data_IF_401064323940
#
_entry.id   IF_401064323940
#
_cell.length_a   1.000
_cell.length_b   1.000
_cell.length_c   1.000
_cell.angle_alpha   90.00
_cell.angle_beta   90.00
_cell.angle_gamma   90.00
#
_symmetry.space_group_name_H-M   'P 1'
#
loop_
_entity.id
_entity.type
_entity.pdbx_description
1 polymer ?
#
# COMPACT_ATOMS: atom_id res chain seq x y z
N UNK A 1 -48.27 30.88 82.39
CA UNK A 1 -48.33 32.14 82.16
C UNK A 1 -47.43 32.32 81.69
N UNK A 2 -47.36 33.08 80.17
CA UNK A 2 -46.86 33.91 79.13
C UNK A 2 -46.46 33.69 78.09
N UNK A 3 -47.38 34.11 76.99
CA UNK A 3 -47.81 33.84 76.00
C UNK A 3 -46.69 34.25 74.68
N UNK A 4 -46.70 33.90 73.71
CA UNK A 4 -46.31 33.94 72.44
C UNK A 4 -45.04 34.85 71.87
N UNK A 5 -44.74 34.46 70.98
CA UNK A 5 -45.04 34.61 69.09
C UNK A 5 -44.07 34.36 68.45
N UNK A 6 -44.11 33.31 67.65
CA UNK A 6 -44.16 32.53 66.07
C UNK A 6 -43.60 33.43 65.22
N UNK A 7 -42.43 33.55 65.14
CA UNK A 7 -42.21 34.08 63.67
C UNK A 7 -42.13 32.83 62.46
N UNK A 8 -42.71 33.04 61.68
CA UNK A 8 -42.54 32.79 60.10
C UNK A 8 -41.82 32.95 59.19
N UNK A 9 -40.52 32.15 59.21
CA UNK A 9 -39.71 32.85 58.49
C UNK A 9 -39.68 32.07 57.04
N UNK A 10 -40.20 32.61 55.95
CA UNK A 10 -40.81 31.87 54.73
C UNK A 10 -39.65 31.21 54.17
N UNK A 11 -39.53 30.08 53.63
CA UNK A 11 -38.35 29.52 53.39
C UNK A 11 -38.78 29.11 51.56
N UNK A 12 -37.51 29.86 51.31
CA UNK A 12 -37.22 30.38 49.78
C UNK A 12 -36.64 29.15 49.60
N UNK A 13 -37.74 27.99 48.56
CA UNK A 13 -36.89 26.61 47.73
C UNK A 13 -36.51 27.24 46.79
N UNK A 14 -34.95 27.28 46.66
CA UNK A 14 -34.25 27.44 45.93
C UNK A 14 -34.13 26.21 44.97
N UNK A 15 -35.42 26.56 43.67
CA UNK A 15 -35.18 25.37 42.88
C UNK A 15 -33.55 25.57 42.36
N UNK A 16 -33.12 24.50 42.35
CA UNK A 16 -31.73 23.32 41.75
C UNK A 16 -31.92 23.43 40.25
N UNK A 17 -32.11 24.07 39.10
CA UNK A 17 -32.15 23.95 37.92
C UNK A 17 -30.75 22.64 37.90
N UNK A 18 -30.97 21.63 37.30
CA UNK A 18 -29.91 20.53 36.84
C UNK A 18 -29.00 21.30 35.92
N UNK A 19 -28.30 21.93 35.40
CA UNK A 19 -27.47 22.15 34.51
C UNK A 19 -27.12 20.79 33.87
N UNK A 20 -28.01 20.51 32.76
CA UNK A 20 -27.98 19.13 31.87
C UNK A 20 -26.23 19.39 31.78
N UNK A 21 -25.44 18.96 31.92
CA UNK A 21 -24.01 18.59 31.50
C UNK A 21 -24.48 18.17 29.61
N UNK A 22 -24.33 19.07 28.98
CA UNK A 22 -23.47 17.93 27.62
C UNK A 22 -22.52 17.56 28.15
N UNK A 23 -22.23 15.72 27.15
CA UNK A 23 -21.36 15.23 27.83
C UNK A 23 -20.60 15.86 25.83
N UNK A 24 -19.65 16.52 26.55
CA UNK A 24 -18.78 17.00 25.60
C UNK A 24 -18.33 15.75 25.10
N UNK A 25 -18.64 15.51 23.87
CA UNK A 25 -18.32 14.71 22.70
C UNK A 25 -16.64 15.02 23.05
N UNK A 26 -15.96 14.44 24.48
CA UNK A 26 -14.38 13.79 24.20
C UNK A 26 -13.89 13.42 22.40
N UNK A 27 -13.06 14.08 21.99
CA UNK A 27 -12.54 13.43 20.78
C UNK A 27 -12.18 12.26 20.75
N UNK A 28 -12.61 11.23 20.14
CA UNK A 28 -11.66 9.61 20.18
C UNK A 28 -10.67 9.91 20.14
N UNK A 29 -9.89 9.87 20.98
CA UNK A 29 -8.59 9.42 21.55
C UNK A 29 -7.44 9.06 20.26
N UNK A 30 -8.10 8.29 19.13
CA UNK A 30 -7.56 8.24 17.64
C UNK A 30 -7.24 9.68 16.99
N UNK A 31 -8.35 9.87 16.93
CA UNK A 31 -8.70 11.34 15.97
C UNK A 31 -7.72 12.29 16.55
N UNK A 32 -7.64 12.16 18.01
CA UNK A 32 -6.82 13.38 18.74
C UNK A 32 -5.31 13.68 18.30
N UNK A 33 -5.30 11.98 18.59
CA UNK A 33 -3.76 11.25 18.55
C UNK A 33 -3.13 11.45 16.72
N UNK A 34 -4.42 11.06 16.03
CA UNK A 34 -4.11 11.47 13.98
C UNK A 34 -3.33 13.25 13.41
N UNK A 35 -4.44 14.07 14.38
CA UNK A 35 -4.38 15.36 13.88
C UNK A 35 -3.03 15.89 14.53
N UNK A 36 -2.85 15.83 16.33
CA UNK A 36 -1.31 15.93 16.68
C UNK A 36 0.12 15.62 15.64
N UNK A 37 -0.56 14.15 15.41
CA UNK A 37 0.68 13.69 14.70
C UNK A 37 0.77 14.51 13.34
N UNK A 38 -0.37 14.55 12.62
CA UNK A 38 0.12 15.36 11.77
C UNK A 38 0.76 16.87 11.81
N UNK A 39 -0.07 17.30 12.42
CA UNK A 39 0.67 18.65 12.77
C UNK A 39 1.98 18.71 13.14
N UNK A 40 2.80 17.54 13.97
CA UNK A 40 3.96 17.92 14.35
C UNK A 40 5.13 16.75 13.86
N UNK A 41 4.73 15.95 12.77
CA UNK A 41 4.96 15.47 11.62
C UNK A 41 4.72 15.17 10.28
N UNK A 42 4.85 16.78 9.57
CA UNK A 42 3.92 16.77 8.29
C UNK A 42 4.15 16.25 6.89
N UNK A 43 5.62 15.49 7.20
CA UNK A 43 6.13 14.81 6.47
C UNK A 43 6.32 13.41 6.27
N UNK A 44 5.46 13.02 7.17
CA UNK A 44 4.99 11.60 7.73
C UNK A 44 3.13 11.61 7.24
N UNK A 45 2.96 10.55 6.03
CA UNK A 45 1.76 10.61 5.70
C UNK A 45 1.37 9.10 6.57
N UNK A 46 0.43 9.31 7.54
CA UNK A 46 -0.26 8.46 8.01
C UNK A 46 -1.52 7.87 7.44
N UNK A 47 -1.82 6.74 7.14
CA UNK A 47 -2.95 6.27 7.13
C UNK A 47 -3.78 5.94 7.69
N UNK A 48 -3.72 5.20 8.46
CA UNK A 48 -4.36 5.31 10.04
C UNK A 48 -3.82 5.58 11.12
N UNK A 49 -4.49 5.80 12.05
CA UNK A 49 -4.15 5.79 13.54
C UNK A 49 -5.04 5.79 14.29
N UNK A 50 -4.53 4.69 15.13
CA UNK A 50 -5.36 3.57 16.08
C UNK A 50 -4.75 3.53 17.37
N UNK A 51 -5.93 3.21 18.57
CA UNK A 51 -4.82 2.87 20.21
C UNK A 51 -4.29 1.50 19.67
N UNK A 52 -3.16 1.45 20.28
CA UNK A 52 -2.18 0.35 20.47
C UNK A 52 -2.48 -0.49 21.69
N UNK A 53 -1.89 -1.59 21.95
CA UNK A 53 -2.25 -2.44 23.26
C UNK A 53 -1.69 -1.61 24.80
N UNK A 54 -0.84 -0.54 24.59
CA UNK A 54 0.08 0.35 25.72
C UNK A 54 -1.12 1.77 25.68
N UNK A 55 -1.45 2.10 26.61
CA UNK A 55 -1.95 3.22 27.31
C UNK A 55 -1.12 4.36 26.85
N UNK A 56 -1.78 5.14 26.16
CA UNK A 56 -1.10 6.36 26.04
C UNK A 56 -0.16 6.68 24.56
N UNK A 57 -0.05 5.22 23.72
CA UNK A 57 0.58 4.76 22.70
C UNK A 57 -0.07 4.92 21.35
N UNK A 58 -0.27 5.01 20.40
CA UNK A 58 -0.79 4.53 18.95
C UNK A 58 -0.26 3.82 18.39
N UNK A 59 -0.64 3.23 17.37
CA UNK A 59 -0.30 2.53 16.02
C UNK A 59 -0.85 3.74 15.59
N UNK A 60 0.35 4.12 14.58
CA UNK A 60 0.16 4.69 12.97
C UNK A 60 0.99 3.87 11.65
N UNK A 61 -0.12 3.78 11.45
CA UNK A 61 -0.01 2.95 9.82
C UNK A 61 0.86 4.12 8.50
N UNK A 62 1.89 3.88 8.18
CA UNK A 62 2.74 4.57 6.95
C UNK A 62 2.22 3.31 5.67
N UNK A 63 3.08 3.80 4.96
CA UNK A 63 3.18 2.69 3.84
C UNK A 63 3.45 1.32 4.00
N UNK A 64 4.56 1.24 4.14
CA UNK A 64 4.99 0.07 4.48
C UNK A 64 5.01 -0.24 5.89
N UNK A 65 4.91 0.29 7.17
CA UNK A 65 5.46 0.35 8.28
C UNK A 65 4.45 0.23 9.33
N UNK A 66 4.50 0.23 10.67
CA UNK A 66 3.62 0.64 11.92
C UNK A 66 4.59 1.50 12.75
N UNK A 67 4.86 2.52 12.76
CA UNK A 67 5.36 2.93 13.54
C UNK A 67 4.24 3.86 15.22
N UNK A 68 5.20 4.18 16.08
CA UNK A 68 4.23 4.13 17.32
C UNK A 68 4.27 5.99 17.71
N UNK A 69 3.08 6.34 17.88
CA UNK A 69 3.15 8.10 18.28
C UNK A 69 2.88 7.84 19.95
N UNK A 70 3.52 8.85 20.85
CA UNK A 70 3.01 9.01 22.02
C UNK A 70 2.38 10.48 22.02
N UNK A 71 1.38 11.09 21.76
CA UNK A 71 0.86 12.15 21.69
C UNK A 71 1.27 12.95 22.92
N UNK A 72 1.33 12.73 24.11
CA UNK A 72 1.59 13.79 25.32
C UNK A 72 2.82 14.30 25.25
N UNK A 73 4.37 13.48 25.04
CA UNK A 73 5.48 13.41 24.60
C UNK A 73 5.86 14.02 23.46
N UNK A 74 4.98 13.59 22.51
CA UNK A 74 5.38 14.28 21.11
C UNK A 74 6.45 13.26 19.79
N UNK A 75 6.63 12.31 21.22
CA UNK A 75 7.71 11.04 20.77
C UNK A 75 7.44 10.14 19.41
N UNK A 76 8.18 9.52 18.69
CA UNK A 76 7.86 8.23 18.08
C UNK A 76 8.55 7.19 18.37
N UNK A 77 7.99 6.15 18.41
CA UNK A 77 8.95 4.41 18.66
C UNK A 77 8.66 3.99 17.34
N UNK A 78 9.43 3.57 16.94
CA UNK A 78 10.29 3.11 15.96
C UNK A 78 10.40 1.22 16.57
N UNK A 79 9.87 0.58 15.87
CA UNK A 79 10.21 -0.93 16.30
C UNK A 79 8.70 -1.41 16.02
N UNK A 80 9.17 -3.05 16.19
CA UNK A 80 8.15 -3.97 16.94
C UNK A 80 7.74 -3.84 18.73
N UNK A 81 6.42 -4.18 18.46
CA UNK A 81 5.86 -4.50 19.81
C UNK A 81 6.00 -5.65 20.23
N UNK A 82 6.27 -6.54 20.80
CA UNK A 82 6.11 -8.06 21.31
C UNK A 82 5.42 -7.74 22.48
N UNK A 83 4.23 -9.04 22.57
CA UNK A 83 4.08 -9.28 23.43
C UNK A 83 4.36 -10.56 24.30
N UNK A 84 3.97 -10.67 25.74
CA UNK A 84 4.98 -11.78 26.78
C UNK A 84 4.48 -13.30 25.57
N UNK A 85 5.51 -13.96 25.77
CA UNK A 85 5.80 -15.23 25.49
C UNK A 85 6.26 -15.04 23.70
N UNK A 86 6.30 -13.78 23.05
CA UNK A 86 7.02 -13.99 22.03
C UNK A 86 6.28 -13.48 20.26
N UNK A 87 4.80 -12.87 20.73
CA UNK A 87 4.26 -12.83 19.61
C UNK A 87 4.71 -11.58 19.08
N UNK A 88 4.54 -11.44 17.78
CA UNK A 88 5.20 -9.92 17.24
C UNK A 88 3.88 -9.39 16.64
N UNK A 89 3.14 -8.43 18.09
CA UNK A 89 1.79 -7.60 16.96
C UNK A 89 2.06 -6.67 16.49
N UNK A 90 3.16 -5.98 15.84
CA UNK A 90 3.48 -4.97 14.86
C UNK A 90 3.15 -5.91 13.82
N UNK A 91 3.90 -6.87 13.35
CA UNK A 91 4.20 -7.71 12.13
C UNK A 91 2.48 -8.70 12.09
N UNK A 92 2.05 -9.12 12.77
CA UNK A 92 0.49 -9.55 12.84
C UNK A 92 -0.32 -8.00 12.52
N UNK A 93 -0.41 -6.83 13.09
CA UNK A 93 -1.33 -6.16 12.73
C UNK A 93 -0.80 -5.86 10.62
N UNK A 94 0.33 -5.77 10.60
CA UNK A 94 0.83 -5.57 9.58
C UNK A 94 -0.25 -6.40 8.51
N UNK A 95 0.45 -7.80 8.83
CA UNK A 95 -0.07 -8.78 7.94
C UNK A 95 -1.75 -8.65 7.99
N UNK A 96 -2.42 -8.40 8.89
CA UNK A 96 -3.99 -8.17 8.56
C UNK A 96 -4.23 -6.89 7.68
N UNK A 97 -3.64 -5.49 8.05
CA UNK A 97 -3.72 -4.89 6.99
C UNK A 97 -3.35 -5.17 5.31
N UNK A 98 -2.38 -5.66 4.99
CA UNK A 98 -2.30 -6.31 4.24
C UNK A 98 -3.26 -7.14 3.54
N UNK A 99 -4.13 -8.17 4.17
CA UNK A 99 -4.73 -8.71 4.38
C UNK A 99 -5.95 -8.31 3.73
N UNK A 100 -6.25 -7.46 4.20
CA UNK A 100 -7.47 -6.57 3.79
C UNK A 100 -7.47 -5.57 2.76
N UNK A 101 -6.43 -4.90 2.84
CA UNK A 101 -5.82 -4.37 1.41
C UNK A 101 -5.91 -5.29 0.18
N UNK A 102 -5.27 -6.52 0.25
CA UNK A 102 -5.59 -7.47 -0.79
C UNK A 102 -6.73 -7.99 -1.51
N UNK A 103 -7.70 -8.02 -0.55
CA UNK A 103 -9.06 -8.65 -0.64
C UNK A 103 -9.86 -7.33 -1.60
N UNK A 104 -9.37 -5.68 -1.39
CA UNK A 104 -9.97 -5.18 -2.14
C UNK A 104 -9.15 -4.93 -3.42
N UNK A 105 -7.61 -5.26 -3.43
CA UNK A 105 -7.24 -4.74 -4.98
C UNK A 105 -7.66 -6.53 -5.74
N UNK A 106 -8.05 -7.53 -4.97
CA UNK A 106 -8.45 -8.77 -5.63
C UNK A 106 -9.37 -8.38 -6.63
N UNK A 107 -10.34 -7.76 -6.57
CA UNK A 107 -11.62 -7.19 -7.32
C UNK A 107 -11.21 -6.50 -8.54
N UNK A 108 -10.14 -5.12 -8.10
CA UNK A 108 -9.57 -4.82 -8.79
C UNK A 108 -8.68 -5.68 -9.85
N UNK A 109 -7.74 -6.48 -9.56
CA UNK A 109 -6.89 -7.71 -10.36
C UNK A 109 -7.64 -7.93 -10.91
N UNK A 110 -9.29 -8.82 -11.02
CA UNK A 110 -9.73 -9.30 -11.71
C UNK A 110 -10.99 -8.84 -12.84
N UNK A 111 -10.51 -7.43 -13.04
CA UNK A 111 -10.79 -6.42 -13.78
C UNK A 111 -9.44 -6.45 -14.63
N UNK A 112 -7.87 -6.53 -14.99
CA UNK A 112 -7.30 -6.21 -15.41
C UNK A 112 -7.44 -7.01 -16.78
N UNK A 113 -6.87 -6.17 -17.57
CA UNK A 113 -7.24 -7.05 -19.14
C UNK A 113 -6.03 -7.38 -19.23
N UNK A 114 -5.70 -9.03 -19.26
CA UNK A 114 -4.57 -9.58 -18.88
C UNK A 114 -3.95 -9.57 -20.48
N UNK A 115 -4.84 -9.87 -21.54
CA UNK A 115 -4.56 -9.33 -23.14
C UNK A 115 -3.49 -8.60 -23.95
N UNK A 116 -3.78 -7.50 -23.11
CA UNK A 116 -2.70 -6.16 -23.32
C UNK A 116 -1.53 -6.27 -22.55
N UNK A 117 -1.42 -7.17 -21.89
CA UNK A 117 0.28 -7.75 -21.18
C UNK A 117 1.37 -8.61 -21.93
N UNK A 118 2.44 -8.34 -21.49
CA UNK A 118 3.50 -9.35 -22.03
C UNK A 118 3.55 -10.57 -21.64
N UNK A 119 2.76 -11.90 -21.60
CA UNK A 119 3.01 -13.10 -20.66
C UNK A 119 4.37 -13.84 -20.73
N UNK A 120 5.05 -13.89 -19.80
CA UNK A 120 6.45 -14.73 -19.68
C UNK A 120 5.88 -16.17 -18.80
N UNK A 121 5.92 -17.29 -19.25
CA UNK A 121 5.44 -18.18 -18.57
C UNK A 121 4.08 -18.88 -18.79
N UNK A 122 3.18 -20.21 -18.57
CA UNK A 122 2.38 -20.62 -19.32
C UNK A 122 1.44 -21.37 -17.92
N UNK A 123 1.66 -21.01 -16.69
CA UNK A 123 1.46 -21.47 -15.20
C UNK A 123 0.36 -20.64 -14.75
N UNK A 124 -0.35 -21.64 -13.58
CA UNK A 124 -1.65 -21.21 -13.13
C UNK A 124 -1.12 -19.77 -11.99
N UNK A 125 -0.40 -19.82 -11.48
CA UNK A 125 -0.16 -18.68 -10.42
C UNK A 125 -0.04 -17.63 -11.22
N UNK A 126 -0.57 -16.49 -11.47
CA UNK A 126 -1.01 -15.19 -11.98
C UNK A 126 0.01 -14.05 -11.34
N UNK A 127 0.93 -14.01 -11.87
CA UNK A 127 1.73 -12.59 -11.43
C UNK A 127 1.73 -11.62 -12.38
N UNK A 128 0.74 -10.60 -11.76
CA UNK A 128 0.76 -9.41 -12.78
C UNK A 128 2.17 -8.38 -12.58
N UNK A 129 2.88 -7.90 -13.31
CA UNK A 129 4.14 -7.24 -13.14
C UNK A 129 4.25 -5.85 -14.12
N UNK A 130 4.24 -4.44 -13.31
CA UNK A 130 3.82 -3.19 -13.88
C UNK A 130 5.63 -3.01 -13.35
N UNK A 131 6.11 -2.58 -14.78
CA UNK A 131 7.60 -2.37 -15.12
C UNK A 131 8.55 -0.99 -15.99
N UNK A 132 9.34 -1.31 -15.67
CA UNK A 132 9.93 0.10 -16.81
C UNK A 132 11.33 -0.44 -16.90
N UNK A 133 10.93 -0.24 -18.33
CA UNK A 133 12.84 -1.23 -19.36
C UNK A 133 13.75 -0.27 -18.76
N UNK A 134 13.54 1.03 -17.88
CA UNK A 134 14.96 1.57 -17.69
C UNK A 134 14.96 1.87 -16.18
N UNK A 135 14.49 0.95 -15.47
CA UNK A 135 14.33 1.14 -14.15
C UNK A 135 15.54 -0.16 -13.27
N UNK A 136 16.60 0.43 -12.55
CA UNK A 136 17.29 -1.02 -12.52
C UNK A 136 16.89 -1.97 -11.72
N UNK A 137 15.73 -1.54 -10.68
CA UNK A 137 15.26 -2.63 -9.85
C UNK A 137 14.13 -3.22 -10.71
N UNK A 138 13.36 -2.86 -11.75
CA UNK A 138 13.23 -4.03 -13.19
C UNK A 138 13.66 -4.57 -13.65
N UNK A 139 14.81 -4.36 -14.09
CA UNK A 139 15.89 -5.41 -15.00
C UNK A 139 16.39 -6.33 -13.70
N UNK A 140 16.58 -6.36 -12.25
CA UNK A 140 17.06 -7.30 -11.44
C UNK A 140 15.67 -8.10 -11.14
N UNK A 141 14.08 -7.53 -11.15
CA UNK A 141 13.07 -8.33 -11.13
C UNK A 141 13.66 -9.18 -12.49
N UNK A 142 13.31 -8.88 -13.30
CA UNK A 142 13.87 -9.77 -14.51
C UNK A 142 14.30 -10.99 -14.84
N UNK A 143 15.06 -10.77 -14.38
CA UNK A 143 16.20 -11.82 -14.19
C UNK A 143 16.28 -12.56 -12.85
N UNK A 144 15.21 -12.28 -11.74
CA UNK A 144 15.36 -13.41 -10.73
C UNK A 144 13.67 -13.88 -11.50
N UNK A 145 12.78 -13.23 -12.05
CA UNK A 145 11.79 -13.77 -12.87
C UNK A 145 12.16 -15.12 -13.77
N UNK A 146 13.38 -14.76 -14.16
CA UNK A 146 13.52 -16.22 -14.84
C UNK A 146 14.25 -17.27 -14.52
N UNK A 147 14.72 -16.83 -13.13
CA UNK A 147 15.74 -18.13 -12.35
C UNK A 147 13.83 -18.98 -11.77
N UNK A 148 12.97 -18.06 -11.00
CA UNK A 148 12.00 -18.68 -10.76
C UNK A 148 11.39 -19.59 -12.05
N UNK A 149 10.95 -19.28 -13.33
CA UNK A 149 10.27 -19.94 -13.95
C UNK A 149 11.35 -21.26 -14.58
N UNK A 150 12.77 -20.77 -14.19
CA UNK A 150 13.25 -22.42 -14.65
C UNK A 150 13.31 -23.28 -13.44
N UNK A 151 12.77 -23.24 -12.50
CA UNK A 151 12.79 -23.68 -10.99
C UNK A 151 10.77 -24.63 -11.02
N UNK A 152 10.06 -23.13 -11.42
CA UNK A 152 8.51 -23.97 -11.86
C UNK A 152 8.06 -22.96 -12.78
N UNK A 153 7.11 -24.24 -13.26
CA UNK A 153 6.15 -23.91 -14.55
C UNK A 153 5.28 -23.56 -14.43
N UNK A 154 4.63 -23.72 -13.23
CA UNK A 154 3.20 -22.95 -12.67
C UNK A 154 3.21 -21.87 -12.45
N UNK A 155 3.79 -20.83 -12.87
CA UNK A 155 3.37 -19.51 -12.88
C UNK A 155 3.48 -18.72 -14.37
N UNK A 156 2.28 -18.13 -14.49
CA UNK A 156 2.64 -16.79 -15.49
C UNK A 156 2.96 -15.35 -14.72
N UNK A 157 4.24 -14.42 -15.33
CA UNK A 157 4.03 -12.95 -15.60
C UNK A 157 3.17 -12.74 -17.03
N UNK A 158 2.71 -11.36 -16.35
CA UNK A 158 1.62 -10.22 -17.45
C UNK A 158 2.48 -9.61 -16.82
N UNK A 159 3.09 -9.01 -17.86
CA UNK A 159 3.86 -7.44 -17.65
C UNK A 159 2.90 -6.36 -18.67
N UNK A 160 3.28 -5.41 -17.95
CA UNK A 160 2.45 -3.90 -18.11
C UNK A 160 3.79 -3.04 -18.06
N UNK A 161 4.08 -2.56 -19.04
CA UNK A 161 4.59 -1.72 -19.64
C UNK A 161 4.77 0.05 -18.73
N UNK A 162 5.11 0.72 -17.78
CA UNK A 162 4.53 1.89 -16.87
C UNK A 162 6.60 2.46 -17.27
N UNK A 163 6.63 2.72 -18.27
CA UNK A 163 7.54 4.12 -18.67
C UNK A 163 7.73 5.28 -17.52
N UNK A 164 8.69 5.36 -16.33
CA UNK A 164 8.61 6.55 -15.84
C UNK A 164 8.61 7.77 -16.12
N UNK A 165 8.53 8.61 -15.94
CA UNK A 165 8.84 10.49 -16.49
C UNK A 165 10.63 10.85 -16.31
N UNK A 166 10.82 10.37 -15.06
CA UNK A 166 12.13 10.29 -15.11
C UNK A 166 13.76 9.71 -16.00
N UNK A 167 12.53 8.67 -16.64
CA UNK A 167 13.66 7.58 -17.73
C UNK A 167 12.99 7.79 -19.52
N UNK A 168 13.98 8.92 -19.69
CA UNK A 168 13.86 9.96 -20.74
C UNK A 168 13.49 8.68 -22.08
N UNK A 169 13.78 7.60 -22.41
CA UNK A 169 14.14 6.49 -23.28
C UNK A 169 13.23 5.58 -23.02
N UNK A 170 12.75 5.39 -21.64
CA UNK A 170 11.87 4.29 -21.44
C UNK A 170 10.02 4.35 -22.19
N UNK A 171 9.72 5.35 -22.51
CA UNK A 171 9.02 5.79 -23.16
C UNK A 171 8.85 5.45 -24.62
N UNK A 172 9.91 5.51 -25.65
CA UNK A 172 10.11 5.24 -26.64
C UNK A 172 10.57 3.62 -26.91
N UNK A 173 11.05 2.92 -25.91
CA UNK A 173 11.54 1.70 -25.39
C UNK A 173 10.23 0.59 -25.32
N UNK A 174 9.04 1.15 -24.91
CA UNK A 174 8.18 0.83 -24.67
C UNK A 174 6.92 0.50 -25.93
N UNK A 175 7.01 1.46 -26.33
CA UNK A 175 6.60 1.47 -28.28
C UNK A 175 7.29 0.41 -28.84
N UNK A 176 8.50 0.48 -28.82
CA UNK A 176 9.22 -0.13 -29.87
C UNK A 176 8.83 -2.13 -29.53
N UNK A 177 8.98 -2.56 -27.98
CA UNK A 177 8.66 -3.68 -27.69
C UNK A 177 7.07 -3.97 -28.03
N UNK A 178 6.03 -2.96 -27.79
CA UNK A 178 4.35 -3.55 -28.14
C UNK A 178 4.39 -3.26 -30.07
N UNK A 179 5.16 -2.39 -30.34
CA UNK A 179 4.59 -2.55 -31.96
C UNK A 179 5.04 -3.81 -32.57
N UNK A 180 6.14 -5.13 -32.18
CA UNK A 180 5.67 -6.02 -32.68
C UNK A 180 5.78 -7.06 -31.78
N UNK A 181 4.73 -8.12 -31.87
CA UNK A 181 4.11 -8.91 -31.26
C UNK A 181 5.03 -10.22 -30.96
N UNK A 182 5.46 -10.25 -32.38
CA UNK A 182 6.38 -11.83 -32.61
C UNK A 182 7.98 -11.31 -32.04
N UNK A 183 8.00 -10.13 -31.37
CA UNK A 183 9.59 -9.51 -31.13
C UNK A 183 9.67 -9.30 -29.51
N UNK A 184 8.17 -9.27 -29.38
CA UNK A 184 8.13 -8.18 -27.89
C UNK A 184 8.83 -9.05 -26.62
N UNK A 185 8.74 -10.25 -26.60
CA UNK A 185 9.65 -10.57 -25.69
C UNK A 185 11.24 -10.65 -25.42
N UNK A 186 11.82 -10.73 -27.24
CA UNK A 186 13.23 -10.75 -27.08
C UNK A 186 13.65 -9.05 -27.18
N UNK A 187 12.35 -8.10 -27.44
CA UNK A 187 12.92 -6.42 -27.16
C UNK A 187 12.25 -6.45 -25.60
N UNK A 188 11.80 -6.90 -24.93
CA UNK A 188 11.59 -6.65 -23.68
C UNK A 188 12.90 -7.28 -22.99
N UNK A 189 13.84 -8.44 -22.91
CA UNK A 189 14.84 -8.85 -23.17
C UNK A 189 16.15 -8.05 -23.04
N UNK A 190 16.11 -7.58 -24.29
CA UNK A 190 16.89 -6.51 -24.77
C UNK A 190 17.32 -4.90 -24.00
N UNK A 191 15.54 -4.79 -23.78
CA UNK A 191 15.56 -3.57 -23.16
C UNK A 191 16.33 -3.98 -21.71
N UNK A 192 15.84 -5.01 -20.73
CA UNK A 192 16.50 -5.16 -19.21
C UNK A 192 17.48 -5.36 -19.08
N UNK A 193 18.28 -6.17 -20.52
CA UNK A 193 19.75 -6.10 -20.33
C UNK A 193 20.33 -4.73 -20.34
N UNK A 194 19.73 -3.71 -20.91
CA UNK A 194 20.90 -2.22 -20.51
C UNK A 194 20.75 -2.21 -22.46
N UNK A 195 20.10 -2.81 -23.39
CA UNK A 195 20.42 -2.45 -24.63
C UNK A 195 19.54 -1.34 -25.10
N UNK A 196 20.40 -0.81 -26.17
CA UNK A 196 19.37 0.38 -27.23
C UNK A 196 18.28 -0.25 -27.90
N UNK A 197 17.18 -0.35 -28.09
CA UNK A 197 16.20 -0.84 -28.90
C UNK A 197 16.31 -0.27 -30.18
N UNK A 198 15.46 -1.19 -30.96
CA UNK A 198 15.18 -0.05 -32.60
C UNK A 198 13.96 1.09 -32.25
N UNK A 199 14.05 1.60 -33.39
CA UNK A 199 12.80 2.81 -33.64
C UNK A 199 11.33 1.86 -33.76
N UNK A 200 10.35 2.32 -33.01
CA UNK A 200 9.24 1.42 -32.89
C UNK A 200 8.97 1.86 -34.13
N UNK A 201 8.20 0.33 -34.97
CA UNK A 201 7.93 0.31 -36.16
C UNK A 201 6.20 0.67 -36.56
N UNK A 202 5.45 0.98 -35.69
CA UNK A 202 4.33 1.48 -35.66
C UNK A 202 3.65 2.64 -34.62
N UNK A 203 2.69 2.93 -34.90
CA UNK A 203 1.97 4.39 -34.17
C UNK A 203 0.70 4.09 -33.21
N UNK A 204 0.52 2.51 -33.24
CA UNK A 204 -0.79 1.61 -32.51
C UNK A 204 -0.07 1.79 -30.90
N UNK A 205 1.24 1.74 -30.74
CA UNK A 205 1.61 1.50 -29.73
C UNK A 205 1.81 2.64 -28.09
N UNK A 206 1.86 3.78 -28.99
CA UNK A 206 1.69 4.89 -27.54
C UNK A 206 0.12 4.93 -27.08
N UNK A 207 -0.49 4.73 -27.63
CA UNK A 207 -1.78 4.46 -27.29
C UNK A 207 -2.35 3.22 -25.75
N UNK A 208 -1.71 2.35 -25.78
CA UNK A 208 -1.63 1.11 -25.09
C UNK A 208 -0.49 1.40 -24.29
N UNK A 209 0.84 2.09 -24.53
CA UNK A 209 1.54 2.41 -23.09
C UNK A 209 0.89 3.76 -22.25
N UNK A 210 -0.12 4.78 -22.89
CA UNK A 210 -0.45 5.23 -22.17
C UNK A 210 -1.56 4.75 -21.38
N UNK A 211 -2.64 4.03 -21.85
CA UNK A 211 -3.35 2.56 -21.53
C UNK A 211 -3.07 1.99 -20.24
N UNK A 212 -1.79 1.37 -20.41
CA UNK A 212 -0.69 0.95 -19.60
C UNK A 212 -0.46 1.94 -17.57
N UNK A 213 -0.07 2.93 -18.19
CA UNK A 213 0.34 4.24 -17.06
C UNK A 213 -0.70 4.40 -16.38
N UNK A 214 -2.03 4.36 -17.37
CA UNK A 214 -3.67 4.74 -16.75
C UNK A 214 -4.20 3.65 -15.49
N UNK A 215 -3.86 2.42 -16.49
CA UNK A 215 -4.16 1.17 -15.36
C UNK A 215 -2.87 1.44 -14.10
N UNK A 216 -2.15 1.03 -13.78
CA UNK A 216 -1.30 1.10 -13.25
C UNK A 216 -1.50 2.44 -12.05
N UNK A 217 -2.14 3.61 -12.45
CA UNK A 217 -2.34 5.07 -11.88
C UNK A 217 -3.63 4.51 -10.95
N UNK A 218 -4.60 3.80 -11.72
CA UNK A 218 -5.95 3.28 -11.48
C UNK A 218 -6.13 2.33 -10.00
N UNK A 219 -4.64 1.76 -10.31
CA UNK A 219 -3.94 0.78 -9.15
C UNK A 219 -3.42 1.37 -8.10
N UNK A 220 -2.92 2.95 -8.11
CA UNK A 220 -2.34 3.24 -7.12
C UNK A 220 -0.78 2.72 -7.34
N UNK A 221 -0.37 2.33 -8.64
CA UNK A 221 1.04 1.82 -8.59
C UNK A 221 2.18 2.48 -9.54
N UNK A 222 2.52 3.26 -7.61
CA UNK A 222 3.58 4.91 -8.11
C UNK A 222 4.79 4.46 -8.72
N UNK A 223 4.89 3.25 -8.48
CA UNK A 223 6.67 2.98 -8.39
C UNK A 223 7.29 1.60 -9.51
N UNK A 224 8.15 1.47 -10.06
CA UNK A 224 8.44 0.36 -10.75
C UNK A 224 9.78 -0.75 -9.88
N UNK A 225 9.79 -2.11 -9.87
CA UNK A 225 8.26 -2.92 -10.17
C UNK A 225 7.55 -2.96 -9.12
N UNK A 226 6.47 -3.42 -9.51
CA UNK A 226 5.39 -3.20 -8.86
C UNK A 226 4.78 -4.96 -9.05
N UNK A 227 4.40 -5.20 -8.19
CA UNK A 227 3.44 -6.60 -8.52
C UNK A 227 2.45 -6.87 -8.11
N UNK A 228 1.73 -7.74 -8.16
CA UNK A 228 0.37 -8.19 -7.54
C UNK A 228 0.16 -9.66 -8.10
N UNK A 229 -0.42 -10.64 -6.97
CA UNK A 229 -0.52 -11.67 -7.21
C UNK A 229 -2.25 -11.61 -7.54
N UNK A 230 -2.96 -12.90 -7.92
CA UNK A 230 -3.99 -13.02 -8.08
C UNK A 230 -5.14 -12.72 -7.17
N UNK A 231 -4.63 -12.87 -5.85
CA UNK A 231 -5.17 -12.97 -4.55
C UNK A 231 -5.27 -11.17 -3.75
N UNK A 232 -4.36 -10.64 -4.89
CA UNK A 232 -4.27 -8.80 -4.97
C UNK A 232 -3.15 -8.57 -3.67
N UNK A 233 -2.26 -9.90 -3.46
CA UNK A 233 -1.55 -8.87 -2.39
C UNK A 233 -0.59 -8.33 -3.67
N UNK A 234 -0.11 -7.47 -3.10
CA UNK A 234 0.69 -6.08 -3.66
C UNK A 234 2.08 -6.35 -3.31
N UNK A 235 2.74 -6.14 -4.14
CA UNK A 235 4.87 -5.91 -3.81
C UNK A 235 5.49 -4.80 -4.37
N UNK A 236 5.35 -4.13 -3.55
CA UNK A 236 6.59 -2.96 -4.51
C UNK A 236 7.77 -3.32 -4.33
N UNK A 237 8.59 -3.50 -5.46
CA UNK A 237 10.11 -3.61 -5.51
C UNK A 237 10.39 -4.74 -5.86
N UNK A 238 11.77 -5.16 -5.78
CA UNK A 238 12.14 -6.71 -6.44
C UNK A 238 12.24 -7.45 -5.58
N UNK A 239 11.86 -8.88 -5.85
CA UNK A 239 12.53 -9.78 -4.87
C UNK A 239 13.09 -10.66 -5.45
N UNK A 240 14.22 -11.38 -4.57
CA UNK A 240 15.02 -12.19 -4.72
C UNK A 240 14.51 -13.62 -5.44
N UNK A 241 14.69 -14.45 -6.27
CA UNK A 241 14.11 -15.81 -6.96
C UNK A 241 13.23 -16.38 -5.37
N UNK A 242 14.11 -16.76 -4.47
CA UNK A 242 13.90 -17.50 -3.48
C UNK A 242 12.28 -16.50 -2.54
N UNK A 243 12.66 -15.29 -2.78
CA UNK A 243 11.85 -14.84 -1.91
C UNK A 243 10.82 -14.29 -2.90
N UNK A 244 10.63 -13.96 -3.65
CA UNK A 244 9.34 -13.96 -5.32
C UNK A 244 8.63 -15.63 -5.21
N UNK A 245 9.06 -16.78 -4.80
CA UNK A 245 8.86 -18.05 -5.23
C UNK A 245 7.95 -18.57 -3.94
N UNK A 246 8.53 -17.97 -2.55
CA UNK A 246 7.95 -17.97 -1.35
C UNK A 246 6.62 -17.02 -1.31
N UNK A 247 6.70 -16.11 -1.63
CA UNK A 247 5.74 -14.87 -1.81
C UNK A 247 4.47 -15.18 -3.15
N UNK A 248 4.69 -16.36 -4.14
CA UNK A 248 3.61 -16.60 -4.81
C UNK A 248 3.31 -17.79 -4.57
N UNK A 249 3.51 -18.39 -3.50
CA UNK A 249 3.03 -19.44 -2.55
C UNK A 249 2.41 -18.58 -1.45
N UNK A 250 2.14 -17.49 -1.13
CA UNK A 250 1.45 -16.84 -0.44
C UNK A 250 2.44 -17.09 1.23
N UNK A 251 3.39 -17.04 1.46
CA UNK A 251 4.30 -17.38 2.47
C UNK A 251 5.44 -15.82 2.54
#
# INVERSE_FOLDING_TARGET
MILRQTVILPLLLLLSVPVGGNAADTPDPAVAAARLFAERFPELSAKTVQPSPIAGLFEVQLDNRIIYFAPESGLLLVGDLWAPHGENLTRKRMTEIMAAQAEIMAAKVAAIPLDKALKIGDGKHVVIEVTDPDCPYCRKLHDEMKKVLEKRKDTAFYVFLRPLPMHKDAFKKSEAILCDKAKALALLDDAMAGKTLPEPSCSTAKEQVEKNNALADSLEFRGTPTMVRGDGLVNSGYLPAEQLSAWIDGK
#
